data_IF_822195254058
#
_entry.id   IF_822195254058
#
_cell.length_a   1.000
_cell.length_b   1.000
_cell.length_c   1.000
_cell.angle_alpha   90.00
_cell.angle_beta   90.00
_cell.angle_gamma   90.00
#
_symmetry.space_group_name_H-M   'P 1'
#
loop_
_entity.id
_entity.type
_entity.pdbx_description
1 polymer ?
#
# COMPACT_ATOMS: atom_id res chain seq x y z
N UNK A 1 9.94 51.08 -60.40
CA UNK A 1 8.47 50.68 -59.10
C UNK A 1 8.21 49.83 -59.22
N UNK A 2 7.94 48.71 -58.56
CA UNK A 2 8.39 48.30 -57.40
C UNK A 2 8.77 46.72 -57.30
N UNK A 3 9.61 46.10 -56.05
CA UNK A 3 10.39 45.32 -55.77
C UNK A 3 9.02 43.99 -55.96
N UNK A 4 9.70 43.17 -56.20
CA UNK A 4 9.01 41.62 -55.73
C UNK A 4 10.39 41.22 -54.69
N UNK A 5 10.29 41.36 -53.69
CA UNK A 5 11.20 40.41 -52.53
C UNK A 5 11.09 38.65 -52.42
N UNK A 6 11.84 38.36 -52.39
CA UNK A 6 12.67 36.77 -51.75
C UNK A 6 11.58 36.78 -50.71
N UNK A 7 10.66 35.55 -50.48
CA UNK A 7 10.19 35.57 -48.92
C UNK A 7 10.69 33.75 -48.87
N UNK A 8 11.44 33.41 -47.84
CA UNK A 8 11.85 31.94 -47.36
C UNK A 8 10.64 31.76 -46.55
N UNK A 9 9.43 30.66 -46.97
CA UNK A 9 8.84 30.29 -45.95
C UNK A 9 9.74 29.27 -45.45
N UNK A 10 9.77 29.47 -44.54
CA UNK A 10 10.56 28.95 -43.13
C UNK A 10 9.29 28.17 -42.05
N UNK A 11 9.11 27.22 -42.58
CA UNK A 11 7.88 25.90 -42.03
C UNK A 11 8.97 25.89 -40.50
N UNK A 12 8.17 26.52 -39.67
CA UNK A 12 8.69 26.06 -38.62
C UNK A 12 7.31 24.85 -38.28
N UNK A 13 8.20 23.61 -38.09
CA UNK A 13 7.18 22.41 -37.28
C UNK A 13 7.12 22.61 -36.36
N UNK A 14 6.37 22.80 -35.55
CA UNK A 14 5.13 22.61 -34.67
C UNK A 14 5.00 20.93 -34.52
N UNK A 15 6.20 20.40 -33.56
CA UNK A 15 5.66 18.89 -33.05
C UNK A 15 5.05 19.24 -32.21
N UNK A 16 3.60 18.67 -32.70
CA UNK A 16 2.88 18.23 -31.05
C UNK A 16 3.02 17.08 -30.14
N UNK A 17 4.45 17.32 -29.22
CA UNK A 17 4.60 16.42 -28.26
C UNK A 17 3.19 16.21 -27.89
N UNK A 18 2.54 14.55 -27.67
CA UNK A 18 1.97 13.53 -27.36
C UNK A 18 2.50 13.26 -25.98
N UNK A 19 2.22 14.21 -24.76
CA UNK A 19 2.80 13.46 -23.60
C UNK A 19 1.50 12.28 -22.88
N UNK A 20 2.16 11.49 -23.36
CA UNK A 20 1.24 10.07 -23.14
C UNK A 20 1.60 10.17 -21.64
N UNK A 21 0.26 9.74 -21.41
CA UNK A 21 -0.03 10.03 -19.37
C UNK A 21 1.12 8.40 -19.07
N UNK A 22 2.35 8.21 -18.21
CA UNK A 22 2.84 7.28 -18.00
C UNK A 22 1.97 6.61 -16.62
N UNK A 23 1.57 4.82 -16.98
CA UNK A 23 1.19 3.94 -16.21
C UNK A 23 1.63 4.73 -14.65
N UNK A 24 0.64 4.69 -13.76
CA UNK A 24 0.76 5.37 -12.44
C UNK A 24 1.53 4.39 -11.31
N UNK A 25 1.38 2.89 -12.09
CA UNK A 25 2.72 2.14 -11.72
C UNK A 25 3.25 1.23 -12.97
N UNK A 26 4.54 0.84 -12.71
CA UNK A 26 5.03 0.27 -13.93
C UNK A 26 5.18 -1.25 -13.63
N UNK A 27 5.08 -1.67 -15.07
CA UNK A 27 5.16 -3.51 -15.54
C UNK A 27 5.89 -4.27 -14.17
N UNK A 28 6.89 -3.31 -13.91
CA UNK A 28 7.69 -4.21 -13.17
C UNK A 28 8.06 -3.72 -12.03
N UNK A 29 6.80 -2.99 -11.50
CA UNK A 29 6.69 -2.34 -10.14
C UNK A 29 7.95 -1.35 -9.18
N UNK A 30 8.63 -1.03 -9.91
CA UNK A 30 9.85 -0.37 -9.89
C UNK A 30 8.81 0.94 -9.30
N UNK A 31 8.47 1.79 -10.34
CA UNK A 31 7.67 2.44 -9.73
C UNK A 31 6.60 2.43 -8.84
N UNK A 32 6.45 3.24 -7.53
CA UNK A 32 5.30 2.86 -6.59
C UNK A 32 4.08 3.72 -6.67
N UNK A 33 3.44 2.99 -6.27
CA UNK A 33 1.85 3.98 -6.68
C UNK A 33 2.13 5.26 -6.28
N UNK A 34 0.70 6.04 -6.81
CA UNK A 34 1.03 7.76 -6.17
C UNK A 34 0.58 8.13 -4.68
N UNK A 35 1.35 8.26 -4.33
CA UNK A 35 0.68 8.77 -2.88
C UNK A 35 1.27 7.97 -1.62
N UNK A 36 1.60 6.39 -2.35
CA UNK A 36 2.02 5.06 -1.19
C UNK A 36 2.92 5.72 -0.50
N UNK A 37 3.33 4.83 0.49
CA UNK A 37 4.35 5.05 2.04
C UNK A 37 4.68 3.84 2.16
N UNK A 38 6.13 3.65 2.65
CA UNK A 38 6.72 1.87 2.96
C UNK A 38 6.50 1.19 1.98
N UNK A 39 6.64 1.67 0.47
CA UNK A 39 6.34 0.80 -0.51
C UNK A 39 7.96 -0.37 -0.59
N UNK A 40 7.66 -1.61 -0.97
CA UNK A 40 8.53 -2.66 -0.94
C UNK A 40 7.83 -3.05 -2.36
N UNK A 41 8.64 -3.46 -3.34
CA UNK A 41 8.60 -3.51 -4.43
C UNK A 41 9.41 -5.67 -4.02
N UNK A 42 8.96 -6.30 -5.09
CA UNK A 42 9.53 -7.45 -4.74
C UNK A 42 9.63 -8.50 -6.39
N UNK A 43 10.41 -9.20 -6.27
CA UNK A 43 10.99 -10.11 -7.57
C UNK A 43 10.65 -12.05 -7.23
N UNK A 44 10.27 -12.34 -8.16
CA UNK A 44 10.09 -13.89 -7.93
C UNK A 44 10.50 -14.64 -8.88
N UNK A 45 12.10 -15.29 -8.91
CA UNK A 45 12.93 -15.78 -9.45
C UNK A 45 12.40 -17.20 -10.18
N UNK A 46 10.50 -17.20 -9.68
CA UNK A 46 10.16 -18.69 -10.46
C UNK A 46 8.86 -18.34 -10.32
N UNK A 47 8.29 -17.80 -11.22
CA UNK A 47 6.80 -17.24 -11.38
C UNK A 47 5.98 -18.82 -11.21
N UNK A 48 5.37 -18.79 -9.87
CA UNK A 48 3.99 -19.85 -10.23
C UNK A 48 2.86 -18.98 -9.48
N UNK A 49 2.08 -20.38 -9.45
CA UNK A 49 -0.07 -19.48 -8.63
C UNK A 49 0.59 -18.69 -7.37
N UNK A 50 1.08 -19.44 -6.92
CA UNK A 50 1.04 -18.32 -5.58
C UNK A 50 2.59 -17.19 -4.95
N UNK A 51 3.25 -17.60 -6.42
CA UNK A 51 4.46 -16.59 -6.28
C UNK A 51 4.33 -15.62 -7.67
N UNK A 52 3.62 -14.20 -7.74
CA UNK A 52 3.79 -13.94 -9.11
C UNK A 52 5.15 -13.54 -9.17
N UNK A 53 5.68 -12.86 -10.14
CA UNK A 53 6.90 -12.61 -10.93
C UNK A 53 7.49 -11.11 -10.04
N UNK A 54 6.65 -10.36 -10.16
CA UNK A 54 6.70 -8.91 -9.48
C UNK A 54 5.22 -8.39 -9.00
N UNK A 55 5.74 -7.75 -7.24
CA UNK A 55 4.50 -7.77 -6.46
C UNK A 55 5.20 -6.25 -5.91
N UNK A 56 3.97 -5.55 -5.41
CA UNK A 56 4.52 -4.12 -4.63
C UNK A 56 3.91 -4.13 -2.84
N UNK A 57 3.99 -4.38 -2.28
CA UNK A 57 3.42 -3.81 -0.96
C UNK A 57 3.99 -2.54 -0.18
N UNK A 58 2.50 -1.59 0.55
CA UNK A 58 2.91 -0.25 1.14
C UNK A 58 1.64 -0.10 1.36
N UNK A 59 1.43 1.13 2.07
CA UNK A 59 0.62 1.76 2.53
C UNK A 59 0.21 2.99 1.83
N UNK A 60 -1.16 3.56 1.35
CA UNK A 60 -1.62 4.29 0.77
C UNK A 60 -2.99 4.90 1.12
N UNK A 61 -3.07 6.13 1.64
CA UNK A 61 -3.87 7.13 2.16
C UNK A 61 -4.33 6.08 3.88
N UNK A 62 -3.68 5.30 4.23
CA UNK A 62 -3.60 4.99 5.54
C UNK A 62 -4.15 3.50 5.47
N UNK A 63 -4.39 2.87 4.03
CA UNK A 63 -4.38 1.37 3.81
C UNK A 63 -3.74 1.03 3.05
N UNK A 64 -3.09 -0.53 3.55
CA UNK A 64 -2.46 -1.75 3.49
C UNK A 64 -3.04 -2.09 2.20
N UNK A 65 -2.16 -1.70 0.82
CA UNK A 65 -1.87 -2.74 -0.23
C UNK A 65 -1.39 -3.52 -0.20
N UNK A 66 -1.54 -4.43 -1.17
CA UNK A 66 -1.07 -5.44 -2.05
C UNK A 66 -0.99 -5.35 -3.53
N UNK A 67 -0.52 -5.23 -4.59
CA UNK A 67 -0.52 -4.84 -6.09
C UNK A 67 0.70 -6.14 -7.14
N UNK A 68 -0.30 -6.63 -7.94
CA UNK A 68 0.72 -7.50 -8.61
C UNK A 68 0.64 -7.35 -10.23
N UNK A 69 1.56 -7.84 -11.03
CA UNK A 69 2.05 -7.60 -12.32
C UNK A 69 0.99 -8.25 -13.25
N UNK A 70 -0.20 -9.18 -12.69
CA UNK A 70 -1.02 -10.03 -12.78
C UNK A 70 -2.67 -9.28 -13.44
N UNK A 71 -2.14 -7.82 -13.10
CA UNK A 71 -3.56 -6.74 -12.58
C UNK A 71 -4.33 -7.32 -11.89
N UNK A 72 -4.02 -7.40 -10.44
CA UNK A 72 -4.58 -7.74 -9.18
C UNK A 72 -3.74 -7.30 -7.60
N UNK A 73 -5.00 -6.98 -6.91
CA UNK A 73 -4.28 -6.46 -5.46
C UNK A 73 -5.42 -6.57 -4.84
N UNK A 74 -4.91 -6.51 -3.35
CA UNK A 74 -5.75 -5.68 -2.09
C UNK A 74 -5.95 -5.02 -1.61
N UNK A 75 -6.74 -4.47 -0.94
CA UNK A 75 -6.95 -2.84 0.05
C UNK A 75 -6.83 -3.62 1.37
N UNK A 76 -6.51 -3.31 2.55
CA UNK A 76 -6.80 -3.49 3.66
C UNK A 76 -6.76 -2.43 4.60
N UNK A 77 -7.01 -2.41 5.81
CA UNK A 77 -6.85 -1.91 6.70
C UNK A 77 -5.77 -1.51 7.38
N UNK A 78 -5.02 -0.95 7.84
CA UNK A 78 -3.41 -0.70 8.43
C UNK A 78 -3.97 -1.58 10.37
N UNK A 79 -5.00 -0.97 10.36
CA UNK A 79 -5.91 -1.44 11.89
C UNK A 79 -6.08 -2.79 11.93
N UNK A 80 -5.49 -3.84 12.38
CA UNK A 80 -5.96 -4.93 12.58
C UNK A 80 -7.05 -5.41 13.39
N UNK A 81 -7.86 -4.21 14.09
CA UNK A 81 -9.17 -4.16 14.58
C UNK A 81 -10.73 -4.35 13.74
N UNK A 82 -9.54 -3.82 12.72
CA UNK A 82 -10.91 -3.97 11.22
C UNK A 82 -10.87 -5.21 10.30
N UNK A 83 -11.86 -6.09 10.05
CA UNK A 83 -11.82 -7.38 9.29
C UNK A 83 -12.95 -6.56 7.87
N UNK A 84 -12.12 -5.75 7.23
CA UNK A 84 -12.57 -5.86 6.14
C UNK A 84 -11.51 -5.82 5.10
N UNK A 85 -12.05 -6.07 3.75
CA UNK A 85 -10.51 -6.23 2.58
C UNK A 85 -11.51 -6.17 0.94
N UNK A 86 -10.68 -5.09 0.58
CA UNK A 86 -11.38 -4.79 -0.95
C UNK A 86 -10.47 -5.89 -1.84
N UNK A 87 -10.94 -6.79 -2.61
CA UNK A 87 -10.26 -7.65 -3.64
C UNK A 87 -10.06 -7.00 -5.26
N UNK A 88 -9.62 -6.63 -5.76
CA UNK A 88 -9.57 -5.76 -7.28
C UNK A 88 -8.58 -7.08 -7.96
N UNK A 89 -9.43 -7.18 -8.93
CA UNK A 89 -8.83 -8.08 -10.19
C UNK A 89 -9.49 -7.24 -11.54
N UNK A 90 -8.66 -7.09 -12.23
CA UNK A 90 -8.52 -5.99 -13.62
C UNK A 90 -8.20 -6.87 -14.55
N UNK A 91 -9.41 -6.71 -15.98
CA UNK A 91 -8.88 -7.36 -17.00
C UNK A 91 -8.56 -6.36 -17.99
N UNK A 92 -7.14 -6.29 -18.25
CA UNK A 92 -6.49 -5.28 -19.02
C UNK A 92 -6.88 -5.03 -20.51
N UNK A 93 -7.45 -5.91 -21.32
CA UNK A 93 -7.77 -5.93 -22.34
C UNK A 93 -9.31 -5.95 -22.50
N UNK A 94 -10.07 -6.06 -21.55
CA UNK A 94 -11.53 -5.41 -21.37
C UNK A 94 -11.37 -3.54 -20.65
N UNK A 95 -10.04 -3.27 -20.26
CA UNK A 95 -10.81 -2.18 -19.62
C UNK A 95 -11.39 -1.88 -18.48
N UNK A 96 -11.72 -3.27 -17.27
CA UNK A 96 -12.36 -3.38 -16.59
C UNK A 96 -12.24 -3.82 -15.78
N UNK A 97 -12.27 -3.72 -14.21
CA UNK A 97 -11.93 -3.72 -12.89
C UNK A 97 -13.31 -4.84 -12.15
N UNK A 98 -13.27 -5.91 -11.78
CA UNK A 98 -14.08 -6.53 -10.33
C UNK A 98 -13.45 -5.98 -8.98
N UNK A 99 -14.30 -6.01 -8.48
CA UNK A 99 -14.05 -5.55 -7.34
C UNK A 99 -15.18 -6.01 -6.16
N UNK A 100 -14.43 -7.34 -5.03
CA UNK A 100 -15.15 -7.61 -4.21
C UNK A 100 -14.48 -7.08 -3.01
N UNK A 101 -15.88 -7.55 -2.12
CA UNK A 101 -15.78 -7.24 -0.51
C UNK A 101 -15.45 -7.87 0.75
N UNK A 102 -15.37 -8.57 1.62
CA UNK A 102 -14.82 -8.95 2.61
C UNK A 102 -15.19 -7.58 3.82
N UNK A 103 -16.37 -8.18 4.49
CA UNK A 103 -16.62 -6.87 5.94
C UNK A 103 -17.03 -5.98 5.09
N UNK A 104 -16.93 -4.54 5.90
CA UNK A 104 -17.98 -3.62 5.55
C UNK A 104 -16.52 -2.24 5.53
N UNK A 105 -15.96 -1.87 4.00
CA UNK A 105 -14.52 -1.17 3.78
C UNK A 105 -15.88 0.23 3.82
N UNK A 106 -14.88 1.46 4.82
CA UNK A 106 -15.18 2.65 4.65
C UNK A 106 -15.17 3.15 3.23
N UNK A 107 -15.95 4.59 3.34
CA UNK A 107 -16.17 5.12 1.71
C UNK A 107 -14.77 5.28 1.18
N UNK A 108 -14.40 5.96 1.78
CA UNK A 108 -12.68 6.27 1.25
C UNK A 108 -11.73 5.37 0.76
N UNK A 109 -11.45 4.03 1.07
CA UNK A 109 -11.20 2.71 1.09
C UNK A 109 -11.52 2.57 -0.33
N UNK A 110 -12.64 2.50 -0.73
CA UNK A 110 -13.79 2.28 -1.86
C UNK A 110 -13.05 3.53 -3.34
N UNK A 111 -12.90 4.46 -2.89
CA UNK A 111 -12.01 5.41 -3.72
C UNK A 111 -10.88 4.83 -3.89
N UNK A 112 -10.21 4.72 -2.98
CA UNK A 112 -8.77 4.63 -3.28
C UNK A 112 -8.67 3.09 -3.93
N UNK A 113 -9.52 2.46 -3.77
CA UNK A 113 -9.40 1.35 -4.62
C UNK A 113 -9.88 1.08 -5.78
N UNK A 114 -10.49 1.79 -6.00
CA UNK A 114 -10.90 2.39 -7.87
C UNK A 114 -9.27 2.94 -8.17
N UNK A 115 -9.01 3.67 -7.69
CA UNK A 115 -8.09 4.39 -8.24
C UNK A 115 -6.70 3.33 -8.33
N UNK A 116 -6.85 2.60 -7.50
CA UNK A 116 -5.70 1.26 -7.65
C UNK A 116 -5.98 0.88 -8.94
N UNK A 117 -7.35 -0.08 -9.22
CA UNK A 117 -7.92 -0.76 -10.62
C UNK A 117 -7.24 0.87 -11.56
N UNK A 118 -7.58 1.83 -12.00
CA UNK A 118 -7.16 2.44 -13.06
C UNK A 118 -6.06 2.82 -13.26
N UNK A 119 -4.74 2.20 -12.16
CA UNK A 119 -3.53 2.39 -12.16
C UNK A 119 -3.16 0.61 -12.76
N UNK A 120 -4.15 -0.08 -12.34
CA UNK A 120 -3.66 -1.54 -12.49
C UNK A 120 -3.99 -1.79 -14.07
N UNK A 121 -5.00 -0.70 -14.90
CA UNK A 121 -5.47 -1.17 -15.86
C UNK A 121 -4.02 -0.39 -16.96
N UNK A 122 -3.27 0.15 -16.18
CA UNK A 122 -2.06 0.57 -16.97
C UNK A 122 -2.11 1.53 -18.73
N UNK A 123 -3.30 1.92 -18.37
CA UNK A 123 -3.93 2.83 -19.42
C UNK A 123 -2.55 3.23 -20.36
N UNK A 124 -1.85 2.52 -21.74
CA UNK A 124 -1.32 3.26 -22.72
C UNK A 124 -2.47 2.71 -23.93
N UNK A 125 -3.43 3.14 -24.23
CA UNK A 125 -3.75 2.90 -25.25
C UNK A 125 -3.07 3.04 -26.71
N UNK A 126 -2.99 1.54 -27.00
CA UNK A 126 -1.94 1.85 -28.59
C UNK A 126 -3.15 1.95 -29.47
N UNK A 127 -2.58 3.74 -30.23
CA UNK A 127 -3.07 3.94 -31.25
C UNK A 127 -3.89 3.39 -32.14
N UNK A 128 -4.43 3.11 -32.11
CA UNK A 128 -5.35 2.68 -33.43
C UNK A 128 -5.64 4.05 -34.49
N UNK A 129 -5.42 3.51 -35.71
CA UNK A 129 -5.08 4.79 -36.81
C UNK A 129 -6.25 5.05 -36.88
N UNK A 130 -6.51 6.69 -37.30
CA UNK A 130 -7.79 6.74 -37.61
C UNK A 130 -8.61 6.59 -38.67
N UNK A 131 -9.75 5.80 -38.39
CA UNK A 131 -11.36 6.31 -38.72
C UNK A 131 -11.94 7.11 -38.50
N UNK A 132 -11.89 8.31 -39.70
CA UNK A 132 -12.38 9.57 -39.48
C UNK A 132 -13.72 9.66 -39.34
N UNK A 133 -14.68 10.18 -38.18
CA UNK A 133 -15.58 10.79 -38.04
C UNK A 133 -15.46 12.17 -37.65
N UNK A 134 -16.40 13.01 -37.86
CA UNK A 134 -15.80 14.47 -37.82
C UNK A 134 -16.95 14.89 -36.52
N UNK A 135 -16.94 16.18 -36.10
CA UNK A 135 -17.78 17.16 -35.26
C UNK A 135 -17.36 17.07 -34.13
N UNK A 136 -17.75 17.84 -32.92
CA UNK A 136 -17.34 18.91 -32.81
C UNK A 136 -17.25 19.36 -31.29
N UNK A 137 -16.42 20.16 -31.50
CA UNK A 137 -16.20 21.36 -29.89
C UNK A 137 -17.02 22.08 -28.95
N UNK A 138 -17.32 22.33 -28.01
CA UNK A 138 -15.94 23.14 -27.18
C UNK A 138 -16.13 23.26 -25.82
N UNK A 139 -14.81 22.60 -24.99
CA UNK A 139 -14.97 23.24 -23.24
C UNK A 139 -14.63 24.37 -22.48
N UNK A 140 -15.63 24.98 -21.31
CA UNK A 140 -14.59 25.75 -20.96
C UNK A 140 -13.98 25.58 -19.59
N UNK A 141 -12.83 25.64 -19.31
CA UNK A 141 -12.03 26.58 -18.28
C UNK A 141 -12.00 26.31 -16.51
N UNK A 142 -11.12 26.52 -15.58
CA UNK A 142 -11.16 25.61 -14.39
C UNK A 142 -10.81 26.58 -13.26
N UNK A 143 -10.52 25.74 -12.39
CA UNK A 143 -9.86 26.15 -10.96
C UNK A 143 -9.05 25.30 -10.44
N UNK A 144 -7.60 25.66 -9.75
CA UNK A 144 -6.76 25.47 -8.96
C UNK A 144 -7.30 25.72 -7.50
N UNK A 145 -7.17 25.29 -6.38
CA UNK A 145 -6.59 25.79 -5.21
C UNK A 145 -5.73 24.85 -4.43
N UNK A 146 -4.36 25.25 -4.17
CA UNK A 146 -4.02 24.81 -2.80
C UNK A 146 -4.33 25.17 -1.89
N UNK A 147 -3.99 23.89 -0.61
CA UNK A 147 -4.04 24.14 0.95
C UNK A 147 -2.77 23.49 1.39
N UNK A 148 -1.66 23.66 2.21
CA UNK A 148 -0.44 23.63 2.69
C UNK A 148 -0.79 22.74 3.86
N UNK A 149 -0.19 22.13 4.93
CA UNK A 149 -0.30 20.93 5.76
C UNK A 149 -0.40 21.42 7.54
N UNK A 150 -0.87 21.13 8.69
CA UNK A 150 -0.88 21.26 9.59
C UNK A 150 -1.50 20.16 10.38
N UNK A 151 0.02 19.95 11.43
CA UNK A 151 0.28 19.56 12.33
C UNK A 151 -0.44 18.33 13.36
N UNK A 152 0.47 17.40 13.79
CA UNK A 152 0.80 16.62 14.35
C UNK A 152 0.54 17.05 16.17
N UNK A 153 -1.00 16.15 16.58
CA UNK A 153 -0.23 15.65 18.69
C UNK A 153 -1.53 14.90 18.99
N UNK A 154 -1.38 13.94 19.41
CA UNK A 154 -1.73 13.24 20.63
C UNK A 154 -0.84 12.30 21.30
N UNK A 155 0.03 12.27 22.42
CA UNK A 155 0.64 10.94 22.66
C UNK A 155 0.24 10.22 23.96
N UNK A 156 -0.95 10.97 25.39
CA UNK A 156 -1.06 10.69 26.36
C UNK A 156 -1.98 9.77 26.75
N UNK A 157 -2.73 9.18 25.89
CA UNK A 157 -4.18 8.56 25.71
C UNK A 157 -3.74 7.04 25.18
N UNK A 158 -2.47 6.69 25.17
CA UNK A 158 -1.60 5.63 24.36
C UNK A 158 -1.08 4.75 25.81
N UNK A 159 -0.63 5.13 26.45
CA UNK A 159 -0.03 4.16 27.84
C UNK A 159 -0.62 3.68 28.92
N UNK A 160 -2.12 4.06 29.04
CA UNK A 160 -3.10 3.59 29.94
C UNK A 160 -3.73 2.37 29.22
N UNK A 161 -3.86 2.15 27.37
CA UNK A 161 -4.62 1.20 27.01
C UNK A 161 -3.85 0.52 26.59
N UNK A 162 -2.40 0.45 26.63
CA UNK A 162 -1.17 -0.87 26.83
C UNK A 162 -1.31 -1.62 27.74
N UNK A 163 -1.11 -1.05 29.30
CA UNK A 163 -1.34 -2.27 30.40
C UNK A 163 -2.85 -3.16 30.48
N UNK A 164 -3.47 -2.39 29.61
CA UNK A 164 -4.93 -3.54 29.35
C UNK A 164 -4.98 -4.89 28.12
N UNK A 165 -4.19 -4.16 27.32
CA UNK A 165 -3.84 -5.74 26.50
C UNK A 165 -3.26 -6.74 27.13
N UNK A 166 -2.69 -6.87 28.29
CA UNK A 166 -2.64 -8.17 29.32
C UNK A 166 -3.66 -8.87 30.01
N UNK A 167 -5.00 -8.29 29.58
CA UNK A 167 -5.94 -9.02 29.64
C UNK A 167 -7.60 -9.30 29.19
N UNK A 168 -6.71 -9.66 27.53
CA UNK A 168 -7.87 -10.44 26.93
C UNK A 168 -7.33 -11.49 26.44
N UNK A 169 -8.75 -12.72 26.85
CA UNK A 169 -8.55 -14.18 26.62
C UNK A 169 -8.21 -14.44 25.63
N UNK A 170 -6.89 -13.84 24.79
CA UNK A 170 -6.79 -14.63 23.50
C UNK A 170 -6.43 -16.10 23.62
N UNK A 171 -7.72 -16.39 22.45
CA UNK A 171 -7.33 -17.73 22.43
C UNK A 171 -6.10 -18.86 21.86
N UNK A 172 -4.55 -18.08 21.18
CA UNK A 172 -3.38 -18.53 20.88
C UNK A 172 -2.65 -17.49 21.75
N UNK A 173 -1.47 -18.51 22.79
CA UNK A 173 -0.50 -17.88 23.40
C UNK A 173 0.27 -17.08 22.70
N UNK A 174 0.59 -18.05 21.34
CA UNK A 174 1.65 -17.46 20.52
C UNK A 174 1.63 -16.17 19.93
N UNK A 175 0.25 -15.71 19.59
CA UNK A 175 -0.21 -14.56 18.68
C UNK A 175 0.12 -13.36 19.71
N UNK A 176 -0.61 -13.95 21.45
CA UNK A 176 -0.35 -12.84 22.06
C UNK A 176 0.87 -12.85 22.28
N UNK A 177 1.84 -13.86 22.23
CA UNK A 177 3.44 -13.01 22.66
C UNK A 177 3.88 -12.30 21.83
N UNK A 178 3.49 -12.53 20.07
CA UNK A 178 3.86 -11.76 18.98
C UNK A 178 3.40 -10.84 18.95
N UNK A 179 2.34 -10.33 19.59
CA UNK A 179 1.52 -9.08 20.01
C UNK A 179 1.91 -8.14 20.85
N UNK A 180 2.58 -8.77 21.89
CA UNK A 180 3.54 -7.98 23.10
C UNK A 180 4.76 -7.90 22.86
N UNK A 181 5.64 -8.47 21.76
CA UNK A 181 6.60 -7.66 21.51
C UNK A 181 7.02 -6.97 20.66
N UNK A 182 5.69 -6.79 19.76
CA UNK A 182 5.59 -5.46 18.55
C UNK A 182 5.34 -4.28 19.86
N UNK A 183 4.29 -4.98 20.81
CA UNK A 183 4.27 -3.16 21.53
C UNK A 183 5.80 -3.17 22.26
N UNK A 184 6.83 -4.30 22.62
CA UNK A 184 7.62 -3.97 23.63
C UNK A 184 8.83 -3.12 21.98
N UNK A 185 8.58 -3.37 21.09
CA UNK A 185 9.63 -2.79 19.83
C UNK A 185 9.86 -3.28 19.02
N UNK A 186 10.02 -5.16 19.32
CA UNK A 186 10.41 -5.53 18.68
C UNK A 186 9.97 -6.11 17.32
N UNK A 187 10.37 -7.12 16.21
CA UNK A 187 9.70 -6.83 15.39
C UNK A 187 9.51 -8.77 15.37
N UNK A 188 8.69 -9.48 15.81
CA UNK A 188 8.72 -11.12 15.31
C UNK A 188 8.03 -11.22 13.83
N UNK A 189 7.98 -10.75 13.30
CA UNK A 189 7.09 -11.02 12.05
C UNK A 189 5.87 -10.46 12.35
N UNK A 190 4.81 -11.54 11.17
CA UNK A 190 2.99 -11.28 11.51
C UNK A 190 3.11 -11.35 12.84
N UNK A 191 1.69 -11.44 13.27
CA UNK A 191 1.11 -11.74 13.96
C UNK A 191 -0.13 -12.86 13.89
N UNK A 192 0.39 -14.20 13.29
CA UNK A 192 -0.15 -15.25 12.90
C UNK A 192 -0.42 -16.57 13.88
N UNK A 193 -0.01 -16.67 14.77
CA UNK A 193 0.50 -17.73 16.22
C UNK A 193 1.04 -18.66 15.87
N UNK A 194 2.42 -18.24 14.92
CA UNK A 194 3.11 -19.36 14.85
C UNK A 194 4.80 -18.67 14.69
N UNK A 195 5.45 -19.26 15.69
CA UNK A 195 6.57 -19.32 16.04
C UNK A 195 7.59 -19.48 15.18
N UNK A 196 7.68 -18.62 14.06
CA UNK A 196 8.75 -18.68 13.31
C UNK A 196 10.10 -17.95 13.64
N UNK A 197 11.12 -18.14 12.74
CA UNK A 197 12.43 -17.68 12.53
C UNK A 197 12.73 -16.04 13.45
N UNK A 198 11.36 -14.90 12.49
CA UNK A 198 11.30 -13.92 13.14
C UNK A 198 10.94 -13.60 14.53
N UNK A 199 9.80 -14.80 14.96
CA UNK A 199 9.47 -14.20 16.38
C UNK A 199 10.29 -15.19 17.18
N UNK A 200 11.36 -15.93 17.07
CA UNK A 200 12.44 -16.42 17.96
C UNK A 200 13.39 -15.11 17.77
N UNK A 201 14.06 -14.80 16.76
CA UNK A 201 15.31 -13.42 17.06
C UNK A 201 14.49 -12.41 17.23
N UNK A 202 13.26 -12.05 17.49
CA UNK A 202 12.62 -10.65 18.41
C UNK A 202 12.32 -11.30 19.76
N UNK A 203 12.10 -12.98 20.02
CA UNK A 203 12.74 -12.80 21.99
C UNK A 203 13.84 -12.98 22.52
N UNK A 204 14.74 -13.56 21.30
CA UNK A 204 16.32 -13.19 21.96
C UNK A 204 16.65 -11.87 21.70
N UNK A 205 16.14 -10.77 20.96
CA UNK A 205 16.34 -9.44 21.18
C UNK A 205 16.02 -8.76 22.52
N UNK A 206 14.62 -9.08 22.67
CA UNK A 206 13.98 -8.99 23.93
C UNK A 206 14.74 -9.04 25.17
N UNK A 207 15.04 -10.69 25.22
CA UNK A 207 15.53 -11.49 26.39
C UNK A 207 16.24 -12.53 26.08
N UNK A 208 17.82 -12.36 25.97
CA UNK A 208 18.93 -13.29 24.97
C UNK A 208 18.43 -14.62 25.74
N UNK A 209 18.76 -15.79 25.39
CA UNK A 209 18.76 -16.97 25.41
C UNK A 209 17.85 -17.78 26.15
N UNK A 210 16.35 -16.70 26.09
CA UNK A 210 14.92 -16.98 26.43
C UNK A 210 14.36 -18.22 25.47
N UNK A 211 14.93 -17.94 23.91
CA UNK A 211 13.58 -18.67 23.52
C UNK A 211 14.21 -20.24 23.18
N UNK A 212 15.47 -20.90 23.81
CA UNK A 212 15.75 -22.04 24.52
C UNK A 212 15.36 -22.38 25.50
N UNK A 213 15.16 -21.57 26.47
CA UNK A 213 14.89 -21.99 27.85
C UNK A 213 13.73 -21.33 28.81
N UNK A 214 12.92 -20.67 28.00
CA UNK A 214 11.16 -20.28 28.53
C UNK A 214 10.37 -20.92 27.52
N UNK A 215 9.11 -21.00 28.09
CA UNK A 215 7.63 -21.26 27.58
C UNK A 215 7.28 -20.00 27.07
N UNK A 216 6.48 -19.89 26.51
CA UNK A 216 5.78 -18.90 25.96
C UNK A 216 4.40 -18.47 26.75
N UNK A 217 3.75 -19.32 27.89
CA UNK A 217 3.43 -18.24 29.04
C UNK A 217 4.07 -17.86 29.88
N UNK A 218 5.45 -17.96 29.59
CA UNK A 218 6.33 -17.37 30.88
C UNK A 218 7.45 -16.16 30.02
N UNK A 219 7.38 -16.29 28.94
CA UNK A 219 7.64 -15.03 28.07
C UNK A 219 6.45 -14.25 27.99
N UNK A 220 5.36 -14.36 27.70
CA UNK A 220 4.44 -13.13 28.02
C UNK A 220 4.25 -12.61 29.55
N UNK A 221 4.26 -13.35 30.28
CA UNK A 221 4.32 -13.05 31.42
C UNK A 221 5.42 -11.99 32.03
N UNK A 222 6.68 -12.23 31.56
CA UNK A 222 7.66 -11.39 31.45
C UNK A 222 7.64 -10.15 30.19
N UNK A 223 7.14 -9.89 29.30
CA UNK A 223 6.87 -8.72 28.67
C UNK A 223 5.62 -7.85 29.30
N UNK A 224 4.79 -8.59 30.23
CA UNK A 224 3.36 -7.64 30.53
C UNK A 224 3.61 -7.53 31.74
N UNK A 225 5.19 -7.79 32.22
CA UNK A 225 6.26 -7.45 33.49
C UNK A 225 6.92 -6.07 33.29
N UNK A 226 7.19 -6.37 31.87
CA UNK A 226 8.02 -5.56 31.30
C UNK A 226 7.46 -4.26 31.02
N UNK A 227 6.44 -4.35 30.37
CA UNK A 227 5.18 -3.16 29.85
C UNK A 227 4.23 -2.23 30.41
N UNK A 228 3.95 -3.35 31.93
CA UNK A 228 3.17 -3.15 33.39
C UNK A 228 3.55 -2.98 34.43
N UNK A 229 4.65 -2.99 34.75
CA UNK A 229 5.79 -3.08 36.20
C UNK A 229 5.62 -1.79 36.45
N UNK A 230 5.92 -1.37 37.67
CA UNK A 230 6.10 -0.01 38.50
C UNK A 230 6.90 0.33 37.69
N UNK A 231 6.71 1.25 37.02
CA UNK A 231 8.06 2.14 36.86
C UNK A 231 8.54 3.17 37.85
N UNK A 232 9.07 2.52 38.81
CA UNK A 232 9.75 2.93 40.12
C UNK A 232 10.73 4.45 39.35
N UNK A 233 10.29 5.44 39.34
CA UNK A 233 10.95 6.70 39.20
C UNK A 233 10.96 7.61 40.32
#
# INVERSE_FOLDING_TARGET
MIARLLLHALWLGLTASSLVAAPCVSNTFDRPLPGATSVVSHVSDVPSAQFPAFWQDGVVNGYAYTIFASAEGTLRPTDAFQDWEIKITCDVSAQTCEMSRVGIPPEDAEIVSRSIGQCLLGAEVEAVAPVPVAAAVPATDPINAAVAPETVGTSAKTAKVVCRAASVEETDDVAALQRLLVIAGENPGQVDGVLGPKSISAIEAFSPGSSANRTVPELISLLETYLCGPQNG
#
